data_IF_748337351952
#
_entry.id   IF_748337351952
#
_cell.length_a   1.000
_cell.length_b   1.000
_cell.length_c   1.000
_cell.angle_alpha   90.00
_cell.angle_beta   90.00
_cell.angle_gamma   90.00
#
_symmetry.space_group_name_H-M   'P 1'
#
loop_
_entity.id
_entity.type
_entity.pdbx_description
1 polymer ?
#
# COMPACT_ATOMS: atom_id res chain seq x y z
N UNK A 1 -8.76 38.44 -41.91
CA UNK A 1 -9.01 37.69 -41.17
C UNK A 1 -7.24 37.21 -40.13
N UNK A 2 -7.97 37.48 -39.04
CA UNK A 2 -6.52 37.93 -37.62
C UNK A 2 -6.70 36.28 -36.91
N UNK A 3 -6.00 35.14 -37.26
CA UNK A 3 -6.04 34.19 -37.02
C UNK A 3 -5.12 34.30 -35.65
N UNK A 4 -5.70 34.17 -34.25
CA UNK A 4 -4.93 34.39 -32.89
C UNK A 4 -4.27 32.88 -32.71
N UNK A 5 -3.12 33.36 -32.75
CA UNK A 5 -1.99 32.05 -32.38
C UNK A 5 -2.28 32.07 -30.45
N UNK A 6 -3.19 31.43 -29.68
CA UNK A 6 -3.46 30.84 -28.52
C UNK A 6 -2.48 29.70 -28.25
N UNK A 7 -1.42 29.95 -27.39
CA UNK A 7 -1.09 29.55 -26.45
C UNK A 7 -1.46 28.25 -25.96
N UNK A 8 -1.90 26.98 -26.22
CA UNK A 8 -2.66 26.06 -25.18
C UNK A 8 -1.79 25.92 -23.89
N UNK A 9 -2.03 26.04 -23.29
CA UNK A 9 -1.53 26.06 -21.31
C UNK A 9 -1.80 24.74 -20.68
N UNK A 10 -1.27 23.51 -21.21
CA UNK A 10 -0.64 22.34 -20.72
C UNK A 10 -0.80 22.23 -19.12
N UNK A 11 -1.68 21.75 -18.64
CA UNK A 11 -1.36 22.03 -16.98
C UNK A 11 -0.67 20.64 -17.08
N UNK A 12 0.64 20.93 -17.05
CA UNK A 12 1.54 19.48 -16.36
C UNK A 12 1.22 19.65 -14.95
N UNK A 13 0.62 18.35 -13.99
CA UNK A 13 0.52 18.17 -12.69
C UNK A 13 2.05 17.56 -12.41
N UNK A 14 2.61 18.99 -12.17
CA UNK A 14 4.04 18.76 -10.94
C UNK A 14 3.49 17.71 -9.91
N UNK A 15 3.66 16.55 -10.02
CA UNK A 15 3.67 15.29 -8.61
C UNK A 15 4.88 15.87 -8.84
N UNK A 16 4.82 17.18 -7.51
CA UNK A 16 6.29 17.54 -6.74
C UNK A 16 6.61 16.17 -5.79
N UNK A 17 7.28 15.52 -6.04
CA UNK A 17 7.91 14.44 -5.31
C UNK A 17 8.36 15.15 -3.39
N UNK A 18 6.83 15.07 -2.84
CA UNK A 18 7.09 15.49 -1.51
C UNK A 18 7.38 14.31 -1.03
N UNK A 19 9.09 14.55 -0.18
CA UNK A 19 9.32 13.26 0.57
C UNK A 19 8.53 13.11 1.35
N UNK A 20 7.68 11.70 1.31
CA UNK A 20 7.28 11.01 2.50
C UNK A 20 7.22 12.04 3.97
N UNK A 21 6.23 12.15 4.72
CA UNK A 21 6.15 12.60 6.52
C UNK A 21 7.15 11.35 6.84
N UNK A 22 7.57 11.94 7.77
CA UNK A 22 8.45 11.15 9.23
C UNK A 22 6.84 10.02 9.48
N UNK A 23 7.40 8.57 10.07
CA UNK A 23 6.62 7.76 10.02
C UNK A 23 6.31 7.59 11.82
N UNK A 24 5.33 7.93 12.34
CA UNK A 24 5.09 7.54 13.52
C UNK A 24 4.69 6.51 13.64
N UNK A 25 3.82 5.97 15.08
CA UNK A 25 3.38 5.26 15.72
C UNK A 25 1.82 4.96 15.29
N UNK A 26 1.22 6.00 15.06
CA UNK A 26 0.04 6.34 14.39
C UNK A 26 -0.27 5.99 13.29
N UNK A 27 0.84 5.86 12.18
CA UNK A 27 1.00 5.77 11.08
C UNK A 27 1.57 4.04 10.77
N UNK A 28 2.18 3.91 11.68
CA UNK A 28 2.70 1.91 11.66
C UNK A 28 1.07 1.11 12.31
N UNK A 29 0.20 1.64 13.18
CA UNK A 29 -1.02 1.49 13.64
C UNK A 29 -2.11 1.40 12.56
N UNK A 30 -1.69 2.23 11.68
CA UNK A 30 -2.82 2.26 10.65
C UNK A 30 -2.48 1.35 9.98
N UNK A 31 -1.33 1.08 9.54
CA UNK A 31 -0.80 0.02 8.08
C UNK A 31 -1.11 -1.05 8.62
N UNK A 32 -0.91 -1.53 10.28
CA UNK A 32 -1.40 -3.00 10.44
C UNK A 32 -2.81 -2.76 10.19
N UNK A 33 -3.42 -2.21 10.74
CA UNK A 33 -5.30 -2.54 10.46
C UNK A 33 -5.41 -2.68 8.84
N UNK A 34 -4.56 -1.99 7.95
CA UNK A 34 -5.04 -2.11 6.67
C UNK A 34 -4.46 -3.44 6.14
N UNK A 35 -3.50 -3.82 7.01
CA UNK A 35 -2.91 -5.46 6.42
C UNK A 35 -3.78 -6.25 6.97
N UNK A 36 -4.40 -6.47 8.03
CA UNK A 36 -5.64 -7.23 8.61
C UNK A 36 -6.72 -7.25 7.39
N UNK A 37 -6.65 -6.21 7.27
CA UNK A 37 -8.35 -6.28 6.44
C UNK A 37 -7.66 -6.69 4.64
N UNK A 38 -6.54 -6.53 4.56
CA UNK A 38 -6.27 -7.51 2.95
C UNK A 38 -6.36 -8.62 3.08
N UNK A 39 -5.88 -8.98 4.60
CA UNK A 39 -5.78 -10.25 5.08
C UNK A 39 -7.01 -11.39 5.10
N UNK A 40 -8.00 -11.04 5.83
CA UNK A 40 -9.60 -11.10 5.49
C UNK A 40 -10.29 -11.34 4.41
N UNK A 41 -9.91 -10.50 3.33
CA UNK A 41 -10.25 -10.20 2.25
C UNK A 41 -9.89 -11.21 0.82
N UNK A 42 -8.42 -11.33 1.39
CA UNK A 42 -7.99 -12.89 0.89
C UNK A 42 -8.21 -14.36 1.63
N UNK A 43 -9.05 -13.97 2.97
CA UNK A 43 -9.63 -15.31 3.44
C UNK A 43 -10.68 -15.59 2.62
N UNK A 44 -11.62 -15.29 1.72
CA UNK A 44 -12.81 -15.70 1.64
C UNK A 44 -12.61 -16.75 0.21
N UNK A 45 -13.50 -18.38 1.24
CA UNK A 45 -13.08 -19.28 0.11
C UNK A 45 -13.41 -19.12 -1.55
N UNK A 46 -14.32 -18.46 -1.64
CA UNK A 46 -14.47 -17.98 -3.46
C UNK A 46 -13.32 -17.89 -4.02
N UNK A 47 -12.15 -17.18 -3.46
CA UNK A 47 -10.89 -17.03 -4.19
C UNK A 47 -9.95 -18.28 -4.18
N UNK A 48 -10.12 -19.08 -3.68
CA UNK A 48 -9.37 -20.09 -3.36
C UNK A 48 -7.67 -20.33 -4.31
N UNK A 49 -7.52 -19.27 -2.91
CA UNK A 49 -6.17 -18.99 -3.30
C UNK A 49 -5.26 -19.96 -3.07
N UNK A 50 -4.33 -20.65 -3.70
CA UNK A 50 -3.29 -21.78 -3.47
C UNK A 50 -2.19 -21.34 -3.15
N UNK A 51 -1.78 -22.48 -1.69
CA UNK A 51 -0.63 -21.74 -1.13
C UNK A 51 0.38 -22.39 -1.68
N UNK A 52 1.13 -21.39 -2.56
CA UNK A 52 1.80 -21.20 -3.31
C UNK A 52 2.86 -19.88 -3.45
N UNK A 53 4.24 -19.91 -3.18
CA UNK A 53 4.73 -18.41 -3.60
C UNK A 53 4.13 -17.84 -5.10
N UNK A 54 4.01 -16.51 -4.63
CA UNK A 54 3.96 -15.72 -3.80
C UNK A 54 2.64 -16.16 -3.28
N UNK A 55 2.69 -16.36 -2.15
CA UNK A 55 1.03 -16.16 -1.20
C UNK A 55 0.83 -15.54 0.52
N UNK A 56 -0.08 -14.26 -0.71
CA UNK A 56 -0.32 -12.93 0.46
C UNK A 56 -0.71 -13.61 1.80
N UNK A 57 -1.13 -14.54 2.41
CA UNK A 57 -1.78 -14.83 3.39
C UNK A 57 -0.86 -15.64 4.44
N UNK A 58 0.57 -15.54 3.63
CA UNK A 58 1.72 -15.63 4.79
C UNK A 58 2.81 -14.43 4.58
N UNK A 59 3.17 -13.63 3.42
CA UNK A 59 3.42 -12.60 3.06
C UNK A 59 2.77 -11.49 3.93
N UNK A 60 2.37 -11.21 4.79
CA UNK A 60 1.21 -10.17 5.38
C UNK A 60 1.76 -10.74 7.05
N UNK A 61 1.54 -11.18 7.18
CA UNK A 61 1.60 -11.82 8.74
C UNK A 61 3.23 -12.06 8.71
N UNK A 62 4.21 -12.03 7.45
CA UNK A 62 5.72 -12.33 8.04
C UNK A 62 6.67 -10.55 7.76
N UNK A 63 5.45 -10.16 7.02
CA UNK A 63 5.87 -8.38 7.18
C UNK A 63 5.44 -7.99 8.25
N UNK A 64 4.72 -7.82 8.72
CA UNK A 64 3.85 -7.21 9.84
C UNK A 64 4.93 -7.81 11.46
N UNK A 65 5.27 -9.48 11.48
CA UNK A 65 6.38 -9.70 12.38
C UNK A 65 7.57 -8.76 12.15
N UNK A 66 7.80 -9.26 10.95
CA UNK A 66 9.42 -8.33 10.34
C UNK A 66 9.36 -6.85 10.74
N UNK A 67 8.50 -6.32 10.57
CA UNK A 67 7.88 -4.81 11.16
C UNK A 67 8.04 -4.39 12.82
N UNK A 68 7.30 -5.43 13.47
CA UNK A 68 7.24 -5.98 14.75
C UNK A 68 8.96 -5.80 15.64
N UNK A 69 10.18 -6.73 14.68
CA UNK A 69 11.25 -7.10 14.92
C UNK A 69 11.69 -5.38 15.09
N UNK A 70 11.60 -4.47 13.61
CA UNK A 70 12.36 -3.30 13.59
C UNK A 70 11.91 -2.71 14.42
N UNK A 71 10.72 -2.50 14.98
CA UNK A 71 10.06 -1.21 15.90
C UNK A 71 10.94 -1.97 17.31
N UNK A 72 10.48 -3.21 17.82
CA UNK A 72 11.12 -3.33 19.19
C UNK A 72 13.10 -2.61 18.99
N UNK A 73 13.73 -3.12 17.67
CA UNK A 73 15.49 -2.96 17.97
C UNK A 73 15.37 -1.36 18.27
N UNK A 74 14.34 -0.16 17.80
CA UNK A 74 14.31 0.79 17.88
C UNK A 74 13.43 1.66 19.06
N UNK A 75 12.61 0.80 20.04
CA UNK A 75 12.42 1.05 21.12
C UNK A 75 12.91 2.09 22.05
N UNK A 76 12.18 3.05 22.49
CA UNK A 76 13.16 4.68 22.60
C UNK A 76 13.39 5.59 21.77
N UNK A 77 13.78 4.99 20.25
CA UNK A 77 14.32 5.29 19.40
C UNK A 77 13.58 5.79 17.63
N UNK A 78 12.34 5.65 18.53
CA UNK A 78 11.38 6.22 17.14
C UNK A 78 11.42 7.49 16.14
N UNK A 79 12.11 8.42 16.68
CA UNK A 79 12.43 9.61 15.85
C UNK A 79 13.95 9.13 14.77
N UNK A 80 14.73 8.63 15.48
CA UNK A 80 15.80 8.22 14.50
C UNK A 80 15.10 7.09 13.20
N UNK A 81 14.18 6.21 13.70
CA UNK A 81 13.74 4.92 12.40
C UNK A 81 12.44 6.49 11.87
N UNK A 82 11.99 6.98 12.10
CA UNK A 82 11.15 7.81 11.50
C UNK A 82 11.83 8.92 10.41
N UNK A 83 12.39 8.94 10.56
CA UNK A 83 13.67 10.11 9.98
C UNK A 83 14.26 9.16 8.71
N UNK A 84 14.03 8.10 9.05
CA UNK A 84 15.34 7.18 7.80
C UNK A 84 14.82 7.06 6.76
N UNK A 85 15.00 7.38 5.41
CA UNK A 85 14.41 7.50 4.14
C UNK A 85 13.59 6.70 3.62
N UNK A 86 14.62 5.36 3.77
CA UNK A 86 14.13 4.11 3.29
C UNK A 86 13.02 3.59 3.53
N UNK A 87 12.90 3.66 5.21
CA UNK A 87 11.55 3.25 6.04
C UNK A 87 10.67 4.42 5.94
N UNK A 88 10.29 5.56 5.65
CA UNK A 88 9.66 6.51 5.62
C UNK A 88 8.98 5.44 4.15
N UNK A 89 9.96 5.45 3.00
CA UNK A 89 9.34 5.25 1.53
C UNK A 89 8.42 4.12 1.42
N UNK A 90 9.47 2.90 2.25
CA UNK A 90 8.75 1.35 2.23
C UNK A 90 7.15 1.61 3.36
N UNK A 91 6.96 2.23 4.32
CA UNK A 91 5.92 2.79 5.14
C UNK A 91 4.51 3.21 4.15
N UNK A 92 5.13 4.23 3.39
CA UNK A 92 3.93 4.77 2.41
C UNK A 92 3.82 3.97 1.32
N UNK A 93 4.43 3.62 0.82
CA UNK A 93 4.75 2.39 -0.10
C UNK A 93 3.63 1.22 0.31
N UNK A 94 3.89 0.66 1.10
CA UNK A 94 2.81 -0.45 1.68
C UNK A 94 1.78 -0.08 2.23
N UNK A 95 1.42 1.29 2.95
CA UNK A 95 -0.28 1.79 3.10
C UNK A 95 -0.42 2.19 1.96
N UNK A 96 0.07 2.43 0.78
CA UNK A 96 -0.65 2.55 -0.69
C UNK A 96 -1.14 1.54 -1.32
N UNK A 97 -0.18 0.30 -1.29
CA UNK A 97 -0.53 -1.12 -1.50
C UNK A 97 -1.49 -1.87 -0.90
N UNK A 98 -2.02 -1.34 0.33
CA UNK A 98 -2.32 -2.23 1.06
C UNK A 98 -4.17 -1.72 0.21
N UNK A 99 -4.01 -0.32 0.50
CA UNK A 99 -5.25 0.55 0.17
C UNK A 99 -5.44 0.02 -1.20
N UNK A 100 -4.73 -0.17 -2.35
CA UNK A 100 -4.92 -0.27 -3.82
C UNK A 100 -5.78 -1.85 -3.72
N UNK A 101 -5.09 -2.52 -2.90
CA UNK A 101 -5.63 -3.64 -2.53
C UNK A 101 -7.21 -3.85 -1.92
N UNK A 102 -6.89 -2.91 -1.12
CA UNK A 102 -8.80 -3.07 -0.61
C UNK A 102 -9.83 -2.08 -1.67
N UNK A 103 -9.22 -1.52 -2.72
CA UNK A 103 -10.04 -0.94 -3.86
C UNK A 103 -10.15 -1.70 -4.67
N UNK A 104 -8.93 -2.53 -5.34
CA UNK A 104 -9.22 -3.88 -6.20
C UNK A 104 -10.78 -4.67 -5.56
N UNK A 105 -10.61 -5.08 -4.26
CA UNK A 105 -12.18 -5.86 -3.58
C UNK A 105 -13.21 -5.04 -3.88
N UNK A 106 -12.86 -4.09 -3.87
CA UNK A 106 -14.47 -3.06 -3.63
C UNK A 106 -14.84 -2.60 -4.77
N UNK A 107 -14.06 -2.41 -6.33
CA UNK A 107 -13.86 -2.40 -7.32
C UNK A 107 -14.73 -3.63 -8.34
N UNK A 108 -13.64 -4.55 -7.84
CA UNK A 108 -13.66 -6.13 -8.87
C UNK A 108 -15.07 -6.80 -8.42
N UNK A 109 -15.43 -6.42 -7.08
CA UNK A 109 -16.73 -7.18 -6.45
C UNK A 109 -16.58 -9.11 -7.20
N UNK A 110 -17.96 -9.40 -7.63
CA UNK A 110 -17.75 -11.20 -7.96
C UNK A 110 -16.71 -11.37 -8.67
N UNK A 111 -15.98 -10.38 -9.40
CA UNK A 111 -15.14 -10.48 -10.37
C UNK A 111 -13.55 -10.95 -10.27
N UNK A 112 -13.44 -10.93 -8.62
CA UNK A 112 -12.44 -11.24 -8.06
C UNK A 112 -12.81 -12.58 -7.82
N UNK A 113 -13.88 -13.39 -7.86
CA UNK A 113 -13.88 -14.72 -7.82
C UNK A 113 -13.67 -15.77 -8.85
N UNK A 114 -13.68 -14.81 -10.06
CA UNK A 114 -13.76 -15.47 -11.12
C UNK A 114 -11.95 -15.22 -11.98
N UNK A 115 -11.11 -16.49 -11.92
CA UNK A 115 -9.61 -16.60 -11.85
C UNK A 115 -9.02 -16.12 -12.91
N UNK A 116 -9.82 -15.68 -14.05
CA UNK A 116 -8.97 -15.02 -14.87
C UNK A 116 -9.67 -13.85 -15.81
N UNK A 117 -10.04 -13.05 -14.47
CA UNK A 117 -10.57 -12.18 -14.42
C UNK A 117 -9.56 -11.44 -14.75
N UNK A 118 -9.53 -9.72 -15.18
CA UNK A 118 -8.53 -8.57 -15.23
C UNK A 118 -8.58 -8.25 -13.58
N UNK A 119 -9.55 -8.12 -13.05
CA UNK A 119 -8.96 -7.93 -11.22
C UNK A 119 -8.42 -8.76 -10.25
N UNK A 120 -8.53 -10.49 -11.20
CA UNK A 120 -7.63 -11.50 -10.02
C UNK A 120 -6.46 -11.30 -10.64
#
# INVERSE_FOLDING_TARGET
MKDAFQPHHHHHHHLSPHPPGTVDKKMVEKCWKLMDKVVRLCQNPKLALKNSPPYILDLLPDTYQHLRTILSRYEGKMETLGENEYFRVFMENLMKKTKQTISLFKEGKERMYEENSQPR
#
